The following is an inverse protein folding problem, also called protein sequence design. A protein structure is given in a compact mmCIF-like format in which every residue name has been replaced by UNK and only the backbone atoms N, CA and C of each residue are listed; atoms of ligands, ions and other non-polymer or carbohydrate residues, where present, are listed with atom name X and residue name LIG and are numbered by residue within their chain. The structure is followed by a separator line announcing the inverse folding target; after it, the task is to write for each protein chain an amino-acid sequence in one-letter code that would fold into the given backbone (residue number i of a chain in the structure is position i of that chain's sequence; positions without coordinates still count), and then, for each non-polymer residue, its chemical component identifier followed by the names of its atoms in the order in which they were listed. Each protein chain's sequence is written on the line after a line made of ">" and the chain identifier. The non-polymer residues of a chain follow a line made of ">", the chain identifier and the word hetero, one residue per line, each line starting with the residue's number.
data_IF_797055330643
#
_entry.id   IF_797055330643
#
_cell.length_a   1.000
_cell.length_b   1.000
_cell.length_c   1.000
_cell.angle_alpha   90.00
_cell.angle_beta   90.00
_cell.angle_gamma   90.00
#
_symmetry.space_group_name_H-M   'P 1'
#
loop_
_entity.id
_entity.type
_entity.pdbx_description
1 polymer ?
#
# COMPACT_ATOMS: atom_id res chain seq x y z
N UNK A 1 34.61 9.36 -2.75
CA UNK A 1 33.47 9.27 -1.68
C UNK A 1 31.98 8.38 -2.82
N UNK A 2 32.03 7.00 -2.30
CA UNK A 2 31.19 6.63 -3.08
C UNK A 2 29.85 6.21 -2.73
N UNK A 3 29.04 6.93 -3.98
CA UNK A 3 27.80 6.31 -3.12
C UNK A 3 26.94 5.35 -3.75
N UNK A 4 26.79 4.76 -2.68
CA UNK A 4 26.27 3.11 -2.60
C UNK A 4 24.21 3.26 -2.27
N UNK A 5 23.99 3.24 -4.08
CA UNK A 5 22.42 3.31 -3.94
C UNK A 5 22.59 2.13 -3.53
N UNK A 6 21.25 1.94 -2.40
CA UNK A 6 20.92 0.89 -2.59
C UNK A 6 19.42 0.11 -3.21
N UNK A 7 20.00 -0.29 -4.17
CA UNK A 7 18.45 -0.51 -5.32
C UNK A 7 18.02 -1.58 -4.04
N UNK A 8 16.71 -0.95 -3.82
CA UNK A 8 15.85 -2.00 -2.50
C UNK A 8 14.78 -2.76 -4.30
N UNK A 9 15.43 -3.84 -4.12
CA UNK A 9 14.66 -4.78 -5.42
C UNK A 9 13.45 -4.98 -4.85
N UNK A 10 12.19 -4.62 -5.72
CA UNK A 10 10.98 -4.67 -5.93
C UNK A 10 10.74 -6.27 -4.81
N UNK A 11 9.60 -6.32 -3.79
CA UNK A 11 9.72 -7.34 -2.96
C UNK A 11 9.32 -8.66 -4.19
N UNK A 12 9.62 -9.46 -4.30
CA UNK A 12 9.38 -10.58 -5.55
C UNK A 12 8.08 -10.69 -5.48
N UNK A 13 7.47 -11.19 -6.30
CA UNK A 13 5.83 -11.18 -6.77
C UNK A 13 4.93 -10.20 -6.61
N UNK A 14 5.23 -9.52 -6.57
CA UNK A 14 4.58 -7.87 -6.11
C UNK A 14 4.67 -6.86 -7.23
N UNK A 15 3.27 -6.56 -7.92
CA UNK A 15 3.57 -5.84 -8.77
C UNK A 15 3.06 -3.77 -8.26
N UNK A 16 4.15 -3.14 -8.60
CA UNK A 16 3.81 -1.76 -8.51
C UNK A 16 2.78 -0.82 -9.04
N UNK A 17 1.72 -0.26 -8.49
CA UNK A 17 1.01 0.52 -8.46
C UNK A 17 1.06 2.11 -8.49
N UNK A 18 0.74 2.83 -9.41
CA UNK A 18 1.22 4.06 -9.22
C UNK A 18 -0.36 4.69 -9.86
N UNK A 19 -0.93 5.61 -8.90
CA UNK A 19 -2.11 5.96 -8.90
C UNK A 19 -1.80 7.85 -8.58
N UNK A 20 -2.76 8.21 -8.77
CA UNK A 20 -3.24 9.65 -8.13
C UNK A 20 -4.03 9.32 -7.01
N UNK A 21 -4.48 9.96 -5.95
CA UNK A 21 -5.69 10.17 -4.67
C UNK A 21 -5.26 11.76 -4.46
N UNK A 22 -6.85 11.86 -4.13
CA UNK A 22 -7.01 13.26 -3.70
C UNK A 22 -6.14 13.21 -2.02
N UNK A 23 -5.52 14.54 -1.76
CA UNK A 23 -4.69 14.41 -0.70
C UNK A 23 -5.02 14.10 1.15
N UNK A 24 -6.91 15.03 0.75
CA UNK A 24 -7.77 14.29 1.67
C UNK A 24 -7.61 13.44 2.03
N UNK A 25 -8.61 12.14 1.14
CA UNK A 25 -8.07 10.58 1.23
C UNK A 25 -6.99 9.68 1.46
N UNK A 26 -5.82 10.41 1.09
CA UNK A 26 -4.46 9.94 1.54
C UNK A 26 -4.40 9.74 3.13
N UNK A 27 -4.59 11.64 3.73
CA UNK A 27 -4.66 11.74 5.18
C UNK A 27 -5.50 10.55 5.45
N UNK A 28 -6.57 10.76 5.52
CA UNK A 28 -7.71 9.52 5.49
C UNK A 28 -6.89 8.62 6.24
N UNK A 29 -6.53 7.82 5.07
CA UNK A 29 -6.19 6.32 5.07
C UNK A 29 -4.82 6.55 6.28
N UNK A 30 -3.98 7.19 5.63
CA UNK A 30 -2.89 7.21 6.84
C UNK A 30 -3.38 7.18 7.93
N UNK A 31 -4.32 8.07 8.86
CA UNK A 31 -4.95 7.56 9.84
C UNK A 31 -5.22 6.36 10.35
N UNK A 32 -5.69 5.42 9.45
CA UNK A 32 -6.42 4.36 9.43
C UNK A 32 -5.84 3.48 9.73
N UNK A 33 -4.43 3.65 8.88
CA UNK A 33 -2.99 2.71 8.80
C UNK A 33 -2.50 2.81 10.15
N UNK A 34 -2.68 3.92 10.76
CA UNK A 34 -1.93 4.75 12.29
C UNK A 34 -2.85 3.84 13.15
N UNK A 35 -4.33 3.86 13.39
CA UNK A 35 -5.10 3.29 14.30
C UNK A 35 -4.50 1.31 14.26
N UNK A 36 -4.41 1.42 12.76
CA UNK A 36 -3.94 -0.23 12.80
C UNK A 36 -2.46 -0.55 13.20
N UNK A 37 -1.89 0.46 13.30
CA UNK A 37 -0.62 0.03 13.55
C UNK A 37 0.09 -0.55 12.18
N UNK A 38 -0.28 -0.50 11.34
CA UNK A 38 0.57 -0.66 9.60
C UNK A 38 0.64 0.67 8.97
N UNK A 39 1.41 0.61 8.11
CA UNK A 39 2.09 1.49 6.96
C UNK A 39 0.95 1.73 6.34
N UNK A 40 1.02 2.51 5.31
CA UNK A 40 0.16 3.03 4.18
C UNK A 40 -0.43 1.98 3.17
N UNK A 41 1.01 1.56 2.67
CA UNK A 41 0.82 0.29 1.46
C UNK A 41 0.52 -0.89 1.86
N UNK A 42 0.89 -1.19 3.18
CA UNK A 42 0.51 -2.28 3.94
C UNK A 42 -1.60 -2.25 3.76
N UNK A 43 -1.69 -1.54 4.54
CA UNK A 43 -3.07 -1.17 4.86
C UNK A 43 -3.75 -0.94 3.62
N UNK A 44 -3.56 -0.46 2.69
CA UNK A 44 -4.35 0.09 1.54
C UNK A 44 -4.09 -2.00 0.68
N UNK A 45 -2.82 -2.61 0.85
CA UNK A 45 -3.14 -4.04 0.20
C UNK A 45 -3.97 -4.93 0.97
N UNK A 46 -4.11 -4.83 1.74
CA UNK A 46 -5.33 -5.45 2.80
C UNK A 46 -6.42 -4.82 2.87
N UNK A 47 -6.80 -4.01 2.49
CA UNK A 47 -8.20 -3.07 2.24
C UNK A 47 -8.45 -3.56 0.57
N UNK A 48 -7.68 -3.98 -0.10
CA UNK A 48 -7.94 -4.41 -1.64
C UNK A 48 -8.15 -5.69 -1.55
N UNK A 49 -7.65 -6.46 -0.63
CA UNK A 49 -7.54 -7.97 -0.44
C UNK A 49 -9.08 -8.40 -0.01
N UNK A 50 -9.53 -7.78 0.92
CA UNK A 50 -10.72 -7.72 1.62
C UNK A 50 -11.83 -7.66 0.85
N UNK A 51 -11.49 -6.86 -0.04
CA UNK A 51 -13.07 -6.15 -1.38
C UNK A 51 -12.86 -7.15 -1.80
N UNK A 52 -11.45 -7.43 -2.45
CA UNK A 52 -12.06 -8.86 -3.89
C UNK A 52 -12.39 -9.84 -3.16
N UNK A 53 -12.01 -10.41 -2.12
CA UNK A 53 -12.37 -11.68 -1.36
C UNK A 53 -14.06 -11.53 -1.25
N UNK A 54 -14.78 -10.54 -0.65
CA UNK A 54 -16.13 -10.01 -0.90
C UNK A 54 -16.73 -10.32 -2.28
N UNK A 55 -16.13 -10.50 -3.36
CA UNK A 55 -16.70 -10.51 -4.35
C UNK A 55 -16.17 -11.74 -5.20
N UNK A 56 -15.41 -12.87 -4.53
CA UNK A 56 -15.32 -13.96 -5.08
C UNK A 56 -16.27 -14.98 -5.07
N UNK A 57 -17.86 -14.05 -4.25
CA UNK A 57 -18.76 -15.25 -3.64
C UNK A 57 -19.96 -15.48 -4.60
N UNK A 58 -19.89 -15.14 -5.90
CA UNK A 58 -21.17 -15.26 -6.71
C UNK A 58 -20.88 -16.73 -8.44
#
# INVERSE_FOLDING_TARGET
>A
MSQQTSNHGRAPGKTQISISLPAALVAKIDRLAEEENRNRSNFIATEMEKLCTTCEGK
#
